data_IF_388650480094
#
_entry.id   IF_388650480094
#
_cell.length_a   1.000
_cell.length_b   1.000
_cell.length_c   1.000
_cell.angle_alpha   90.00
_cell.angle_beta   90.00
_cell.angle_gamma   90.00
#
_symmetry.space_group_name_H-M   'P 1'
#
loop_
_entity.id
_entity.type
_entity.pdbx_description
1 polymer ?
#
# COMPACT_ATOMS: atom_id res chain seq x y z
N UNK A 1 -21.17 -4.84 14.42
CA UNK A 1 -20.34 -5.63 13.57
C UNK A 1 -19.36 -4.59 12.65
N UNK A 2 -18.32 -5.21 12.22
CA UNK A 2 -17.25 -4.45 11.52
C UNK A 2 -17.77 -5.21 10.03
N UNK A 3 -18.20 -4.63 9.25
CA UNK A 3 -18.39 -4.51 7.50
C UNK A 3 -16.73 -4.57 6.84
N UNK A 4 -16.68 -6.04 5.45
CA UNK A 4 -15.96 -6.06 4.78
C UNK A 4 -16.71 -5.17 3.91
N UNK A 5 -15.86 -4.00 2.81
CA UNK A 5 -15.66 -3.24 1.80
C UNK A 5 -15.22 -4.36 0.77
N UNK A 6 -15.62 -5.72 0.18
CA UNK A 6 -15.04 -6.31 -0.74
C UNK A 6 -14.88 -5.60 -2.38
N UNK A 7 -14.45 -6.00 -3.09
CA UNK A 7 -14.02 -5.40 -4.29
C UNK A 7 -15.23 -5.85 -5.30
N UNK A 8 -15.51 -4.44 -6.12
CA UNK A 8 -16.83 -4.52 -6.39
C UNK A 8 -17.31 -5.98 -7.46
N UNK A 9 -18.62 -5.52 -7.37
CA UNK A 9 -19.51 -6.44 -8.61
C UNK A 9 -20.28 -5.69 -9.33
N UNK A 10 -19.69 -5.22 -10.33
CA UNK A 10 -19.78 -4.11 -11.43
C UNK A 10 -19.58 -2.88 -11.02
N UNK A 11 -20.51 -2.23 -10.88
CA UNK A 11 -20.20 -0.88 -10.11
C UNK A 11 -20.54 -0.91 -8.97
N UNK A 12 -20.91 -1.92 -8.04
CA UNK A 12 -21.23 -2.02 -6.73
C UNK A 12 -20.18 -2.36 -5.60
N UNK A 13 -20.13 -1.77 -4.70
CA UNK A 13 -19.21 -2.34 -3.85
C UNK A 13 -20.25 -3.36 -2.75
N UNK A 14 -19.41 -4.71 -2.88
CA UNK A 14 -20.12 -5.67 -1.56
C UNK A 14 -19.66 -5.70 -0.35
N UNK A 15 -20.80 -5.40 0.46
CA UNK A 15 -21.04 -5.37 1.64
C UNK A 15 -20.49 -6.86 2.23
N UNK A 16 -19.62 -7.43 2.72
CA UNK A 16 -19.94 -8.94 4.06
C UNK A 16 -19.65 -8.91 5.54
N UNK A 17 -20.23 -9.41 6.24
CA UNK A 17 -19.57 -9.16 7.58
C UNK A 17 -17.99 -10.12 7.82
N UNK A 18 -16.96 -9.05 8.15
CA UNK A 18 -15.64 -9.99 8.78
C UNK A 18 -16.04 -11.22 9.23
N UNK A 19 -16.53 -11.91 10.15
CA UNK A 19 -17.17 -12.95 10.73
C UNK A 19 -16.79 -13.96 9.34
N UNK A 20 -17.96 -13.72 8.27
CA UNK A 20 -17.91 -14.67 6.82
C UNK A 20 -16.72 -14.60 5.84
N UNK A 21 -15.99 -14.29 6.16
CA UNK A 21 -14.38 -14.03 5.44
C UNK A 21 -13.52 -15.22 5.79
N UNK A 22 -13.20 -15.98 4.82
CA UNK A 22 -11.73 -16.90 5.35
C UNK A 22 -10.67 -16.14 4.83
N UNK A 23 -9.10 -16.84 5.59
CA UNK A 23 -7.69 -16.35 5.27
C UNK A 23 -6.92 -17.42 4.74
N UNK A 24 -6.01 -17.62 4.00
CA UNK A 24 -5.42 -18.69 3.33
C UNK A 24 -3.76 -18.14 2.86
N UNK A 25 -3.40 -16.76 3.16
CA UNK A 25 -1.82 -16.68 3.66
C UNK A 25 -2.16 -15.43 4.73
N UNK A 26 -0.99 -14.26 4.94
CA UNK A 26 -1.76 -12.92 4.45
C UNK A 26 -2.47 -12.70 3.54
N UNK A 27 -3.89 -13.32 3.64
CA UNK A 27 -4.97 -13.27 3.28
C UNK A 27 -4.87 -14.18 1.35
N UNK A 28 -5.99 -14.62 1.55
CA UNK A 28 -7.01 -15.40 0.36
C UNK A 28 -8.04 -16.18 0.83
N UNK A 29 -9.31 -16.20 0.93
CA UNK A 29 -10.07 -17.78 0.70
C UNK A 29 -11.43 -17.72 1.02
N UNK A 30 -12.00 -18.63 0.44
CA UNK A 30 -13.69 -18.52 0.08
C UNK A 30 -14.62 -18.91 0.95
N UNK A 31 -15.54 -17.79 1.24
CA UNK A 31 -16.69 -18.24 1.77
C UNK A 31 -17.70 -17.76 0.58
N UNK A 32 -18.76 -17.88 0.37
CA UNK A 32 -19.67 -17.35 -1.27
C UNK A 32 -19.09 -17.99 -1.91
N UNK A 33 -17.88 -18.84 -2.34
CA UNK A 33 -17.57 -18.59 -3.47
C UNK A 33 -15.81 -17.28 -3.93
N UNK A 34 -15.79 -16.77 -2.49
CA UNK A 34 -14.66 -15.64 -2.95
C UNK A 34 -13.45 -15.90 -2.24
N UNK A 35 -12.44 -15.86 -3.05
CA UNK A 35 -10.66 -15.68 -2.69
C UNK A 35 -10.06 -14.44 -2.59
N UNK A 36 -9.97 -14.35 -1.13
CA UNK A 36 -9.12 -12.54 -1.27
C UNK A 36 -8.19 -12.34 -0.63
N UNK A 37 -7.22 -12.53 -2.15
CA UNK A 37 -5.68 -12.11 -1.73
C UNK A 37 -5.31 -11.01 -1.11
N UNK A 38 -3.72 -10.83 -0.41
CA UNK A 38 -2.72 -9.92 -0.24
C UNK A 38 -3.69 -8.97 1.07
N UNK A 39 -4.17 -7.30 0.50
CA UNK A 39 -4.45 -6.21 1.17
C UNK A 39 -5.90 -6.81 1.98
N UNK A 40 -6.74 -7.34 1.02
CA UNK A 40 -8.20 -7.43 1.33
C UNK A 40 -8.22 -8.24 2.17
N UNK A 41 -7.29 -9.67 2.78
CA UNK A 41 -7.32 -10.20 3.82
C UNK A 41 -5.79 -9.94 4.92
N UNK A 42 -5.84 -8.89 4.38
CA UNK A 42 -5.31 -8.15 6.04
C UNK A 42 -6.11 -7.27 6.41
N UNK A 43 -6.75 -6.61 5.40
CA UNK A 43 -8.42 -6.60 6.18
C UNK A 43 -9.35 -7.01 7.02
N UNK A 44 -9.56 -8.33 5.99
CA UNK A 44 -10.16 -9.58 6.87
C UNK A 44 -9.71 -10.08 8.50
N UNK A 45 -8.29 -9.97 8.01
CA UNK A 45 -7.65 -10.42 9.38
C UNK A 45 -7.34 -9.26 10.62
N UNK A 46 -7.60 -7.60 10.21
CA UNK A 46 -7.83 -6.91 10.89
C UNK A 46 -9.16 -6.73 11.82
N UNK A 47 -10.15 -7.46 11.05
CA UNK A 47 -11.51 -7.19 11.34
C UNK A 47 -11.82 -8.11 12.30
N UNK A 48 -11.39 -9.61 12.21
CA UNK A 48 -11.72 -10.44 12.71
C UNK A 48 -11.07 -10.78 13.82
N UNK A 49 -9.89 -10.01 14.24
CA UNK A 49 -8.95 -9.85 15.46
C UNK A 49 -10.10 -8.42 16.59
N UNK A 50 -10.52 -7.53 15.48
CA UNK A 50 -11.82 -6.80 16.22
C UNK A 50 -12.79 -7.45 16.73
N UNK A 51 -13.06 -8.86 15.88
CA UNK A 51 -14.37 -9.49 16.11
C UNK A 51 -14.23 -10.49 17.57
N UNK A 52 -12.55 -10.79 17.46
CA UNK A 52 -12.38 -11.71 19.12
C UNK A 52 -12.06 -10.67 19.47
N UNK A 53 -12.31 -9.33 20.30
CA UNK A 53 -12.10 -8.61 21.02
C UNK A 53 -10.64 -8.34 20.92
N UNK A 54 -9.75 -8.22 19.98
CA UNK A 54 -8.32 -7.89 20.10
C UNK A 54 -9.05 -6.87 19.50
N UNK A 55 -8.34 -5.25 20.22
CA UNK A 55 -8.40 -4.15 19.43
C UNK A 55 -7.13 -3.32 19.15
N UNK A 56 -6.76 -4.61 18.08
CA UNK A 56 -5.30 -4.22 16.73
C UNK A 56 -5.30 -2.69 16.17
N UNK A 57 -6.44 -2.26 16.45
CA UNK A 57 -6.02 -0.62 15.46
C UNK A 57 -5.77 -0.12 16.63
N UNK A 58 -5.51 -0.25 17.93
CA UNK A 58 -5.51 0.84 19.08
C UNK A 58 -3.62 0.85 19.23
N UNK A 59 -2.99 1.80 19.12
CA UNK A 59 -1.67 2.35 19.34
C UNK A 59 -1.26 1.55 20.99
N UNK A 60 -1.84 2.25 21.93
CA UNK A 60 -1.67 0.68 22.90
C UNK A 60 -1.57 -0.54 22.79
N UNK A 61 -2.36 -1.07 22.03
CA UNK A 61 -2.40 -2.94 22.26
C UNK A 61 -0.99 -3.21 21.27
N UNK A 62 -1.61 -2.29 19.96
CA UNK A 62 -0.13 -2.88 18.72
C UNK A 62 1.38 -2.36 19.28
N UNK A 63 1.29 -1.21 20.31
CA UNK A 63 3.01 -1.14 20.64
C UNK A 63 3.05 -2.18 21.80
N UNK A 64 2.47 -3.10 22.20
CA UNK A 64 2.77 -3.80 23.28
C UNK A 64 2.35 -5.65 22.93
N UNK A 65 1.77 -5.78 21.65
CA UNK A 65 1.43 -7.24 20.88
C UNK A 65 2.80 -7.88 20.91
N UNK A 66 2.51 -9.17 21.55
CA UNK A 66 3.37 -10.40 21.31
C UNK A 66 3.86 -11.06 19.72
N UNK A 67 4.77 -11.52 19.64
CA UNK A 67 4.69 -12.53 18.56
C UNK A 67 3.76 -13.44 18.03
N UNK A 68 3.34 -14.23 19.31
CA UNK A 68 2.43 -14.77 18.85
C UNK A 68 1.04 -14.35 18.84
N UNK A 69 0.76 -13.21 19.58
CA UNK A 69 -0.56 -12.52 19.32
C UNK A 69 -0.66 -11.65 17.83
N UNK A 70 0.32 -11.59 17.31
CA UNK A 70 0.54 -11.21 15.97
C UNK A 70 0.15 -12.26 15.02
N UNK A 71 0.70 -13.42 15.52
CA UNK A 71 0.82 -14.18 14.16
C UNK A 71 -0.37 -15.06 14.41
N UNK A 72 -0.86 -15.16 15.58
CA UNK A 72 -2.70 -15.17 16.00
C UNK A 72 -4.17 -14.21 15.46
N UNK A 73 -3.31 -13.20 14.92
CA UNK A 73 -4.21 -12.02 14.37
C UNK A 73 -4.13 -11.99 12.78
N UNK A 74 -2.72 -11.93 12.44
CA UNK A 74 -2.47 -11.94 10.70
C UNK A 74 -2.74 -13.80 10.38
N UNK A 75 -3.04 -14.64 11.31
CA UNK A 75 -3.23 -16.06 11.04
C UNK A 75 -3.87 -16.72 9.94
N UNK A 76 -3.38 -17.51 9.10
CA UNK A 76 -4.05 -18.26 7.65
C UNK A 76 -4.44 -19.23 8.38
N UNK A 77 -5.81 -19.58 7.29
CA UNK A 77 -6.69 -21.01 7.37
C UNK A 77 -5.89 -22.08 6.05
N UNK A 78 -4.45 -21.66 6.24
CA UNK A 78 -3.49 -22.53 5.83
C UNK A 78 -2.25 -22.44 6.34
N UNK A 79 -1.34 -23.55 6.20
CA UNK A 79 0.18 -24.03 6.77
C UNK A 79 1.01 -22.73 6.34
N UNK A 80 0.16 -21.91 5.69
CA UNK A 80 1.40 -20.65 5.42
C UNK A 80 1.19 -19.65 6.04
N UNK A 81 2.38 -19.33 6.85
CA UNK A 81 2.42 -18.16 7.92
C UNK A 81 2.55 -16.55 6.90
N UNK A 82 2.60 -15.58 7.40
CA UNK A 82 2.62 -14.37 7.12
C UNK A 82 4.37 -13.79 7.03
N UNK A 83 5.03 -13.96 5.84
CA UNK A 83 6.45 -13.14 5.59
C UNK A 83 6.89 -11.85 6.83
N UNK A 84 8.15 -12.08 7.56
CA UNK A 84 8.69 -10.86 8.39
C UNK A 84 7.60 -10.95 9.35
N UNK A 85 7.00 -12.01 9.85
CA UNK A 85 6.36 -11.39 11.23
C UNK A 85 7.41 -10.67 12.45
N UNK A 86 8.23 -11.35 12.69
CA UNK A 86 9.44 -10.59 13.75
C UNK A 86 9.38 -8.86 12.88
N UNK A 87 10.22 -9.10 11.93
CA UNK A 87 9.55 -7.37 11.29
C UNK A 87 8.11 -6.32 11.65
N UNK A 88 7.29 -7.38 11.54
CA UNK A 88 5.96 -6.53 11.96
C UNK A 88 6.17 -6.02 13.19
N UNK A 89 5.88 -7.06 14.16
CA UNK A 89 6.29 -7.01 15.17
C UNK A 89 6.98 -5.93 15.77
N UNK A 90 8.08 -5.59 15.50
CA UNK A 90 9.61 -4.42 15.68
C UNK A 90 8.65 -3.15 14.85
N UNK A 91 7.66 -3.03 13.80
CA UNK A 91 7.35 -2.03 12.73
C UNK A 91 6.35 -1.68 14.17
N UNK A 92 5.42 -2.08 14.42
CA UNK A 92 4.42 -1.89 15.28
C UNK A 92 4.50 -1.41 16.31
N UNK A 93 5.74 -1.85 17.24
CA UNK A 93 6.10 -1.91 18.18
C UNK A 93 6.48 -0.25 18.24
N UNK A 94 7.34 0.22 17.05
CA UNK A 94 7.95 1.53 16.55
C UNK A 94 6.69 2.54 16.68
N UNK A 95 5.66 2.46 15.55
CA UNK A 95 5.01 2.98 15.27
C UNK A 95 3.94 3.26 16.59
N UNK A 96 3.86 1.91 16.99
CA UNK A 96 2.83 2.53 18.44
C UNK A 96 3.23 3.37 19.55
N UNK A 97 4.89 3.15 19.55
CA UNK A 97 5.72 3.97 20.95
C UNK A 97 5.36 5.68 20.03
N UNK A 98 5.60 5.78 19.13
CA UNK A 98 6.02 6.94 18.28
C UNK A 98 4.43 7.67 18.51
N UNK A 99 3.40 6.89 18.24
CA UNK A 99 1.71 7.43 18.27
C UNK A 99 1.72 7.75 19.82
N UNK A 100 1.91 7.18 20.73
CA UNK A 100 1.77 6.85 22.43
C UNK A 100 2.24 7.81 23.31
N UNK A 101 3.80 8.17 22.64
CA UNK A 101 4.30 10.07 23.13
C UNK A 101 4.07 10.79 22.12
N UNK A 102 4.31 10.90 21.14
CA UNK A 102 3.94 12.64 20.83
C UNK A 102 2.65 12.54 20.35
N UNK A 103 1.46 12.07 20.57
CA UNK A 103 0.27 12.16 19.61
C UNK A 103 -1.41 11.16 20.91
N UNK A 104 -0.27 11.46 22.00
CA UNK A 104 -1.47 10.90 23.07
C UNK A 104 -2.31 9.54 22.70
N UNK A 105 -1.65 8.94 21.90
CA UNK A 105 -1.87 7.17 21.59
C UNK A 105 -3.33 7.53 20.40
N UNK A 106 -2.95 8.38 19.49
CA UNK A 106 -4.03 8.70 18.41
C UNK A 106 -3.64 8.95 17.21
N UNK A 107 -4.06 8.18 16.16
CA UNK A 107 -3.32 8.58 14.96
C UNK A 107 -4.24 9.97 14.67
N UNK A 108 -5.44 10.09 14.99
CA UNK A 108 -6.35 11.36 14.54
C UNK A 108 -5.34 12.64 15.50
N UNK A 109 -4.95 12.25 16.37
CA UNK A 109 -4.07 13.79 16.47
C UNK A 109 -2.71 13.98 15.56
N UNK A 110 -1.82 12.76 15.32
CA UNK A 110 -0.83 12.58 14.37
C UNK A 110 -1.79 13.68 13.13
N UNK A 111 -2.49 13.05 12.44
CA UNK A 111 -2.94 13.32 11.08
C UNK A 111 -3.72 15.11 11.79
N UNK A 112 -4.30 15.17 12.46
CA UNK A 112 -4.32 16.66 12.95
C UNK A 112 -3.59 17.92 13.21
N UNK A 113 -2.10 17.56 13.37
CA UNK A 113 -1.04 18.04 13.79
C UNK A 113 -0.30 18.01 12.28
N UNK A 114 -1.06 17.23 11.65
CA UNK A 114 -0.46 18.07 10.13
C UNK A 114 -0.90 18.92 9.28
N UNK A 115 -2.17 19.59 9.89
CA UNK A 115 -2.93 21.07 9.73
C UNK A 115 -3.10 21.01 8.12
N UNK A 116 -3.93 19.92 7.05
CA UNK A 116 -4.15 19.39 6.07
C UNK A 116 -3.12 19.56 5.19
N UNK A 117 -2.06 19.12 5.85
CA UNK A 117 -0.85 19.30 4.79
C UNK A 117 -0.31 17.45 4.66
N UNK A 118 -0.87 17.21 3.63
CA UNK A 118 0.08 15.54 3.34
C UNK A 118 1.64 15.70 3.42
N UNK A 119 1.82 16.77 2.87
CA UNK A 119 3.86 16.67 2.55
C UNK A 119 4.34 17.17 4.39
N UNK A 120 3.40 17.66 5.51
CA UNK A 120 3.66 17.65 6.40
C UNK A 120 3.22 16.11 7.16
N UNK A 121 2.39 15.67 7.14
CA UNK A 121 2.17 14.07 7.24
C UNK A 121 2.89 13.79 7.18
N UNK A 122 3.43 13.53 6.06
CA UNK A 122 4.88 12.38 5.39
C UNK A 122 6.21 12.98 5.99
N UNK A 123 6.26 13.93 6.40
CA UNK A 123 7.92 14.03 6.92
C UNK A 123 7.71 13.83 8.48
N UNK A 124 6.20 14.21 9.13
CA UNK A 124 6.23 13.68 10.52
C UNK A 124 6.10 11.99 10.70
N UNK A 125 5.14 11.53 9.29
CA UNK A 125 5.80 9.92 9.89
C UNK A 125 7.58 9.46 9.43
N UNK A 126 7.81 9.69 8.42
CA UNK A 126 9.34 9.51 8.07
C UNK A 126 10.84 9.94 8.75
N UNK A 127 10.44 11.04 9.68
CA UNK A 127 11.17 11.71 10.08
C UNK A 127 11.02 10.60 11.97
N UNK A 128 9.95 10.26 11.90
CA UNK A 128 9.74 9.48 13.17
C UNK A 128 9.55 8.02 13.70
N UNK A 129 9.52 7.66 12.50
CA UNK A 129 8.94 6.34 12.38
C UNK A 129 9.56 5.41 11.03
N UNK A 130 11.09 4.75 11.32
CA UNK A 130 11.59 4.68 10.88
C UNK A 130 11.67 3.19 9.98
N UNK A 131 10.52 2.55 10.02
CA UNK A 131 9.70 1.32 9.19
C UNK A 131 9.48 1.81 8.19
N UNK A 132 9.04 3.20 7.93
CA UNK A 132 8.13 4.12 6.78
C UNK A 132 9.37 4.57 6.19
N UNK A 133 10.87 4.55 6.74
CA UNK A 133 11.79 5.50 5.68
C UNK A 133 12.42 4.79 4.64
N UNK A 134 11.40 4.22 3.38
CA UNK A 134 11.88 3.52 2.75
C UNK A 134 12.77 4.35 1.75
N UNK A 135 14.33 4.38 1.84
CA UNK A 135 15.54 5.04 1.02
C UNK A 135 16.78 4.36 0.18
N UNK A 136 16.71 4.73 -0.36
CA UNK A 136 18.28 3.64 -1.05
C UNK A 136 19.35 4.61 -1.79
N UNK A 137 20.33 3.70 -1.92
CA UNK A 137 21.70 4.81 -2.66
C UNK A 137 21.86 5.03 -3.83
N UNK A 138 21.38 5.40 -4.22
CA UNK A 138 21.78 5.17 -6.51
C UNK A 138 22.42 6.23 -6.69
N UNK A 139 23.42 5.78 -7.49
CA UNK A 139 24.61 6.67 -7.89
C UNK A 139 25.01 7.48 -6.99
N UNK A 140 25.33 7.50 -5.83
CA UNK A 140 26.04 8.21 -5.09
C UNK A 140 25.20 9.04 -4.09
N UNK A 141 24.15 9.26 -4.58
CA UNK A 141 22.64 10.48 -4.14
C UNK A 141 21.92 9.46 -3.37
N UNK A 142 21.10 9.68 -2.12
CA UNK A 142 20.51 9.31 -1.38
C UNK A 142 19.15 9.72 -2.12
N UNK A 143 18.60 8.45 -2.04
CA UNK A 143 16.80 8.72 -3.45
C UNK A 143 15.43 7.58 -1.79
N UNK A 144 14.61 9.27 -1.97
CA UNK A 144 13.68 8.37 -1.23
C UNK A 144 12.26 7.81 -2.06
N UNK A 145 11.76 7.02 -1.57
CA UNK A 145 10.63 6.36 -2.51
C UNK A 145 9.22 6.86 -1.19
N UNK A 146 9.36 6.71 0.21
CA UNK A 146 8.81 6.31 1.24
C UNK A 146 7.32 6.07 0.96
N UNK A 147 7.30 4.40 0.38
CA UNK A 147 5.57 4.07 -0.07
C UNK A 147 4.99 3.96 0.58
N UNK A 148 4.85 3.24 1.86
CA UNK A 148 4.34 3.40 2.94
C UNK A 148 3.95 4.60 3.67
N UNK A 149 4.29 5.60 3.59
CA UNK A 149 4.10 6.87 4.42
C UNK A 149 2.88 7.29 3.24
N UNK A 150 3.53 7.61 1.97
CA UNK A 150 2.76 7.84 0.67
C UNK A 150 1.18 7.10 0.90
N UNK A 151 1.38 5.89 0.78
CA UNK A 151 -0.02 5.51 0.43
C UNK A 151 -1.07 5.62 2.00
N UNK A 152 -0.03 5.50 3.13
CA UNK A 152 -1.07 5.56 4.35
C UNK A 152 -1.36 7.29 4.23
N UNK A 153 -1.09 7.95 3.43
CA UNK A 153 -1.92 9.45 3.50
C UNK A 153 -2.77 9.65 2.29
N UNK A 154 -2.87 8.91 1.27
CA UNK A 154 -3.59 8.64 0.75
C UNK A 154 -5.04 7.85 0.59
N UNK A 155 -4.65 7.06 1.86
CA UNK A 155 -5.42 5.54 2.10
C UNK A 155 -6.57 6.55 3.04
N UNK A 156 -6.12 7.34 3.93
CA UNK A 156 -7.11 8.48 4.67
C UNK A 156 -7.54 9.51 4.14
N UNK A 157 -6.47 9.58 2.41
CA UNK A 157 -7.69 10.88 1.99
C UNK A 157 -8.97 10.29 1.41
N UNK A 158 -8.41 9.55 0.57
CA UNK A 158 -10.01 8.54 -0.30
C UNK A 158 -10.61 8.04 0.91
N UNK A 159 -10.17 7.13 1.81
CA UNK A 159 -11.25 6.49 2.85
C UNK A 159 -12.14 7.55 3.61
N UNK A 160 -11.84 9.39 3.57
CA UNK A 160 -12.65 10.32 3.48
C UNK A 160 -12.69 10.82 2.67
N UNK A 161 -13.05 10.86 1.27
CA UNK A 161 -13.31 11.50 -0.03
C UNK A 161 -13.27 12.64 -0.29
N UNK A 162 -11.62 13.17 0.75
CA UNK A 162 -10.60 13.90 0.86
C UNK A 162 -11.60 15.20 1.50
N UNK A 163 -12.05 14.90 2.79
CA UNK A 163 -13.00 15.77 3.36
C UNK A 163 -12.43 15.67 5.40
N UNK A 164 -12.57 15.95 5.98
CA UNK A 164 -12.31 16.05 7.64
C UNK A 164 -10.84 15.82 7.52
N UNK A 165 -10.81 14.41 8.19
CA UNK A 165 -9.58 14.23 8.41
C UNK A 165 -8.55 13.99 7.35
N UNK A 166 -9.88 13.18 6.35
CA UNK A 166 -8.53 13.29 5.03
C UNK A 166 -8.60 14.76 3.87
N UNK A 167 -9.38 15.37 4.55
CA UNK A 167 -8.62 16.91 3.84
C UNK A 167 -7.51 17.37 4.01
N UNK A 168 -6.55 17.21 2.34
CA UNK A 168 -5.00 17.46 2.40
C UNK A 168 -4.98 18.67 1.08
N UNK A 169 -4.58 19.88 1.46
CA UNK A 169 -4.65 21.03 0.45
C UNK A 169 -3.45 20.49 -0.63
N UNK A 170 -2.47 19.98 -0.51
CA UNK A 170 -1.37 19.40 -1.11
C UNK A 170 -1.18 17.98 -1.51
N UNK A 171 -2.18 17.19 -1.54
CA UNK A 171 -2.40 16.10 -1.80
C UNK A 171 -2.00 15.52 -3.31
N UNK A 172 -1.80 16.56 -4.01
CA UNK A 172 -0.99 16.39 -5.43
C UNK A 172 0.28 16.24 -5.93
N UNK A 173 0.60 16.48 -4.42
CA UNK A 173 2.41 16.45 -4.13
C UNK A 173 3.06 15.07 -3.87
N UNK A 174 1.75 14.10 -4.11
CA UNK A 174 1.95 12.60 -3.25
C UNK A 174 2.52 11.82 -4.66
N UNK A 175 3.47 11.23 -4.90
CA UNK A 175 3.43 10.54 -5.97
C UNK A 175 2.66 8.93 -6.40
N UNK A 176 2.58 8.58 -6.91
CA UNK A 176 2.23 6.79 -6.99
C UNK A 176 3.10 6.14 -6.22
N UNK A 177 2.82 5.15 -5.75
CA UNK A 177 3.20 3.69 -4.26
C UNK A 177 4.12 2.77 -4.85
N UNK A 178 5.43 2.92 -5.48
CA UNK A 178 6.50 2.59 -6.20
C UNK A 178 6.26 1.08 -5.30
N UNK A 179 5.64 0.40 -6.01
CA UNK A 179 6.04 -1.37 -5.60
C UNK A 179 6.40 -2.04 -6.66
N UNK A 180 6.25 -3.40 -6.46
CA UNK A 180 6.47 -4.32 -7.75
C UNK A 180 5.76 -4.87 -8.60
N UNK A 181 4.22 -4.18 -8.00
CA UNK A 181 3.25 -4.28 -9.40
C UNK A 181 2.87 -3.23 -10.18
N UNK A 182 3.18 -2.16 -10.12
CA UNK A 182 2.94 -1.42 -11.19
C UNK A 182 4.14 -1.15 -12.18
N UNK A 183 5.19 -1.61 -12.01
CA UNK A 183 5.86 -1.72 -13.28
C UNK A 183 5.81 -2.49 -14.34
N UNK A 184 4.98 -3.72 -13.48
CA UNK A 184 4.32 -4.94 -14.82
C UNK A 184 3.38 -4.28 -15.18
N UNK A 185 2.56 -3.59 -14.64
CA UNK A 185 1.23 -2.96 -15.45
C UNK A 185 1.59 -1.72 -16.64
N UNK A 186 2.32 -0.89 -16.27
CA UNK A 186 3.22 0.47 -17.04
C UNK A 186 4.12 -0.63 -18.06
N UNK A 187 4.28 -1.78 -17.94
CA UNK A 187 5.09 -2.38 -19.25
C UNK A 187 4.06 -3.16 -19.80
N UNK A 188 3.05 -3.77 -19.20
CA UNK A 188 2.38 -4.48 -20.21
C UNK A 188 1.39 -3.36 -20.98
N UNK A 189 1.37 -2.23 -20.72
CA UNK A 189 0.28 -1.16 -21.16
C UNK A 189 1.44 -0.41 -22.31
N UNK A 190 2.82 -0.81 -22.82
CA UNK A 190 3.59 -0.55 -23.62
C UNK A 190 4.06 1.10 -22.96
N UNK A 191 3.91 1.51 -21.81
CA UNK A 191 4.54 2.86 -21.13
C UNK A 191 5.98 2.32 -20.25
N UNK A 192 6.49 1.64 -20.15
CA UNK A 192 7.70 1.03 -19.84
C UNK A 192 8.34 0.01 -20.21
N UNK A 193 9.61 0.10 -21.36
CA UNK A 193 10.24 -1.06 -21.75
C UNK A 193 11.35 -1.51 -20.87
N UNK A 194 11.70 -2.64 -20.96
CA UNK A 194 13.20 -3.08 -20.19
C UNK A 194 14.04 -3.45 -21.16
N UNK A 195 15.02 -3.19 -20.38
CA UNK A 195 16.55 -4.08 -21.48
C UNK A 195 16.25 -5.39 -21.59
N UNK A 196 17.15 -6.28 -22.44
CA UNK A 196 16.85 -7.47 -22.65
C UNK A 196 17.80 -7.97 -21.41
N UNK A 197 18.69 -7.71 -20.76
CA UNK A 197 19.31 -8.32 -19.50
C UNK A 197 18.21 -8.41 -18.54
N UNK A 198 18.05 -7.01 -18.26
CA UNK A 198 16.46 -7.03 -16.98
C UNK A 198 15.66 -8.40 -17.36
N UNK A 199 15.06 -7.78 -18.42
CA UNK A 199 13.97 -9.05 -18.48
C UNK A 199 14.45 -10.69 -18.64
N UNK A 200 15.49 -11.10 -18.99
CA UNK A 200 15.84 -11.92 -18.89
C UNK A 200 15.98 -12.44 -17.05
N UNK A 201 16.33 -11.72 -16.73
CA UNK A 201 16.57 -11.51 -15.01
C UNK A 201 15.57 -11.52 -14.34
N UNK A 202 14.30 -10.88 -14.64
CA UNK A 202 12.94 -10.89 -14.27
C UNK A 202 12.46 -12.54 -14.77
N UNK A 203 12.45 -12.67 -16.07
CA UNK A 203 12.05 -14.10 -16.25
C UNK A 203 12.46 -15.47 -15.50
N UNK A 204 13.79 -15.30 -15.16
CA UNK A 204 14.71 -16.10 -14.29
C UNK A 204 14.09 -15.75 -12.51
N UNK A 205 13.32 -15.23 -12.59
CA UNK A 205 12.81 -15.17 -10.82
C UNK A 205 13.44 -14.82 -10.19
N UNK A 206 14.94 -13.83 -10.56
CA UNK A 206 15.44 -13.29 -9.67
C UNK A 206 14.84 -12.46 -8.78
N UNK A 207 15.86 -12.70 -6.99
CA UNK A 207 15.29 -11.74 -5.96
C UNK A 207 16.43 -10.62 -5.97
N UNK A 208 16.32 -9.57 -6.06
CA UNK A 208 17.04 -8.44 -5.75
C UNK A 208 16.91 -8.26 -3.86
N UNK A 209 17.45 -7.58 -3.99
CA UNK A 209 18.03 -7.34 -2.55
C UNK A 209 17.24 -5.35 -2.66
N UNK A 210 16.79 -4.90 -1.71
CA UNK A 210 16.27 -3.43 -1.44
C UNK A 210 17.42 -2.79 -1.81
N UNK A 211 17.55 -1.82 -2.26
CA UNK A 211 18.29 -0.81 -2.93
C UNK A 211 19.45 -1.17 -3.53
N UNK A 212 18.93 -2.73 -4.07
CA UNK A 212 19.83 -2.77 -5.95
C UNK A 212 19.34 -1.96 -6.82
N UNK A 213 20.31 -1.64 -7.58
CA UNK A 213 20.18 -0.50 -8.28
C UNK A 213 18.91 -0.26 -9.52
N UNK A 214 18.68 -1.91 -10.02
CA UNK A 214 17.48 -2.75 -10.97
C UNK A 214 16.13 -1.72 -10.56
N UNK A 215 15.98 -2.64 -9.24
CA UNK A 215 14.66 -2.31 -7.84
C UNK A 215 14.97 -0.86 -7.89
N UNK A 216 15.84 -0.24 -7.40
CA UNK A 216 15.53 1.11 -7.75
C UNK A 216 15.05 1.57 -8.49
N UNK A 217 15.59 1.62 -9.69
CA UNK A 217 15.52 2.29 -11.18
C UNK A 217 14.06 1.78 -11.76
N UNK A 218 13.79 0.53 -11.88
CA UNK A 218 12.06 0.18 -12.01
C UNK A 218 10.87 0.72 -10.98
N UNK A 219 11.43 1.15 -10.05
CA UNK A 219 10.37 1.85 -8.94
C UNK A 219 10.73 3.73 -9.37
N UNK A 220 11.74 3.81 -9.60
CA UNK A 220 11.64 4.98 -9.93
C UNK A 220 11.24 5.58 -11.39
N UNK A 221 11.34 4.58 -12.63
CA UNK A 221 10.73 4.82 -13.53
C UNK A 221 9.47 5.10 -13.59
N UNK A 222 8.58 3.81 -12.55
CA UNK A 222 7.18 3.95 -12.36
C UNK A 222 6.44 5.05 -11.68
N UNK A 223 7.56 5.71 -11.03
CA UNK A 223 6.49 6.67 -10.02
C UNK A 223 6.69 7.96 -11.81
N UNK A 224 8.19 8.31 -12.14
CA UNK A 224 8.10 8.68 -13.41
C UNK A 224 7.01 8.95 -14.51
N UNK A 225 7.04 7.52 -14.77
CA UNK A 225 5.50 7.68 -15.79
C UNK A 225 4.61 7.62 -15.48
N UNK A 226 3.87 7.64 -13.99
CA UNK A 226 2.74 8.16 -13.39
C UNK A 226 2.73 9.77 -13.52
N UNK A 227 3.79 9.99 -13.38
CA UNK A 227 3.75 11.34 -13.23
C UNK A 227 3.74 12.33 -14.67
N UNK A 228 4.06 11.68 -15.70
CA UNK A 228 3.79 11.99 -16.62
C UNK A 228 2.17 11.99 -17.47
N UNK A 229 1.83 10.51 -16.88
CA UNK A 229 0.54 10.01 -17.01
C UNK A 229 -0.81 11.13 -16.53
N UNK A 230 -0.57 11.45 -15.15
CA UNK A 230 -1.28 12.87 -14.51
C UNK A 230 -0.90 13.91 -15.55
N UNK A 231 -0.22 14.01 -15.93
CA UNK A 231 0.12 15.19 -16.37
C UNK A 231 -0.57 15.54 -17.83
N UNK A 232 -0.70 14.51 -18.33
CA UNK A 232 -1.23 13.91 -19.92
C UNK A 232 -2.45 14.23 -19.94
N UNK A 233 -2.70 13.39 -18.86
CA UNK A 233 -4.61 13.15 -18.36
C UNK A 233 -5.08 14.48 -17.96
N UNK A 234 -4.33 15.68 -17.09
CA UNK A 234 -4.90 16.98 -17.19
C UNK A 234 -4.93 17.57 -18.45
N UNK A 235 -3.84 17.41 -19.48
CA UNK A 235 -3.71 17.99 -20.71
C UNK A 235 -5.00 17.80 -21.34
N UNK A 236 -5.94 16.73 -21.64
CA UNK A 236 -6.73 16.03 -22.20
C UNK A 236 -7.90 15.88 -21.63
N UNK A 237 -8.05 16.38 -20.24
CA UNK A 237 -9.04 16.47 -19.56
C UNK A 237 -9.23 18.03 -19.76
N UNK A 238 -8.69 19.14 -20.16
CA UNK A 238 -8.62 20.52 -19.92
C UNK A 238 -10.11 20.95 -21.11
N UNK A 239 -10.85 20.38 -21.64
CA UNK A 239 -11.32 20.64 -22.50
C UNK A 239 -12.91 19.75 -22.48
N UNK A 240 -13.07 19.20 -21.23
CA UNK A 240 -13.94 18.50 -20.76
C UNK A 240 -14.63 19.00 -19.84
N UNK A 241 -16.39 19.23 -19.99
CA UNK A 241 -17.00 19.38 -18.39
C UNK A 241 -17.31 18.25 -17.57
N UNK A 242 -16.23 18.74 -16.39
CA UNK A 242 -16.57 18.03 -15.30
C UNK A 242 -15.41 18.53 -14.52
N UNK A 243 -15.89 18.08 -12.73
CA UNK A 243 -14.80 18.25 -12.16
C UNK A 243 -13.81 16.62 -11.52
N UNK A 244 -12.83 16.31 -12.09
CA UNK A 244 -12.39 15.48 -12.45
C UNK A 244 -10.68 15.58 -11.70
N UNK A 245 -10.80 14.94 -10.02
CA UNK A 245 -9.40 14.45 -9.21
C UNK A 245 -8.72 13.94 -10.31
N UNK A 246 -7.72 13.91 -10.75
CA UNK A 246 -6.23 13.79 -11.12
C UNK A 246 -5.01 14.04 -10.73
N UNK A 247 -4.78 12.66 -9.61
CA UNK A 247 -3.20 12.87 -9.23
C UNK A 247 -2.97 11.38 -9.15
N UNK A 248 -1.35 11.23 -8.68
CA UNK A 248 -0.59 10.04 -8.95
C UNK A 248 -1.02 9.29 -8.01
N UNK A 249 -1.96 9.82 -6.93
CA UNK A 249 -2.70 8.36 -5.79
C UNK A 249 -3.67 8.27 -6.70
N UNK A 250 -4.45 8.81 -7.39
CA UNK A 250 -5.61 8.28 -8.24
C UNK A 250 -5.13 7.01 -9.85
N UNK A 251 -4.39 7.87 -10.58
CA UNK A 251 -3.66 6.89 -11.15
C UNK A 251 -2.97 5.34 -10.65
N UNK A 252 -2.52 5.12 -9.53
CA UNK A 252 -1.91 4.47 -8.91
C UNK A 252 -2.90 3.20 -8.25
N UNK A 253 -3.79 3.97 -7.85
CA UNK A 253 -4.83 2.70 -7.80
C UNK A 253 -5.50 2.33 -9.07
N UNK A 254 -5.74 3.54 -10.08
CA UNK A 254 -6.60 2.67 -10.96
C UNK A 254 -5.33 1.58 -11.78
N UNK A 255 -4.16 1.74 -11.51
CA UNK A 255 -3.08 0.66 -12.11
C UNK A 255 -3.27 -0.20 -11.12
N UNK A 256 -3.30 -0.13 -9.90
CA UNK A 256 -3.25 -2.00 -8.99
C UNK A 256 -4.62 -2.45 -9.75
N UNK A 257 -5.66 -1.83 -9.29
CA UNK A 257 -7.07 -2.64 -9.73
C UNK A 257 -7.09 -3.00 -10.56
N UNK A 258 -6.86 -2.24 -11.90
CA UNK A 258 -6.51 -2.76 -13.47
C UNK A 258 -5.62 -3.92 -13.20
N UNK A 259 -4.48 -4.13 -12.48
CA UNK A 259 -3.82 -5.55 -12.52
C UNK A 259 -4.51 -6.60 -11.91
N UNK A 260 -5.41 -6.41 -10.67
CA UNK A 260 -6.27 -6.82 -10.26
C UNK A 260 -6.98 -7.71 -10.74
N UNK A 261 -7.73 -7.03 -11.82
CA UNK A 261 -8.92 -7.78 -12.58
C UNK A 261 -8.18 -8.37 -13.38
N UNK A 262 -6.79 -7.69 -14.07
CA UNK A 262 -6.53 -8.00 -15.82
C UNK A 262 -5.71 -8.86 -15.43
N UNK A 263 -5.26 -9.67 -14.35
CA UNK A 263 -4.39 -11.00 -14.00
C UNK A 263 -3.54 -11.94 -14.74
N UNK A 264 -4.58 -12.60 -15.15
CA UNK A 264 -4.22 -13.45 -16.33
C UNK A 264 -3.59 -12.69 -17.76
N UNK A 265 -3.86 -11.54 -17.82
CA UNK A 265 -2.97 -10.89 -19.20
C UNK A 265 -1.62 -10.23 -18.79
N UNK A 266 -2.19 -9.53 -17.50
CA UNK A 266 -0.57 -8.71 -16.95
C UNK A 266 0.53 -9.96 -16.34
N UNK A 267 -0.02 -10.96 -16.35
CA UNK A 267 1.23 -11.91 -15.64
C UNK A 267 1.72 -12.66 -17.00
N UNK A 268 1.95 -12.37 -17.90
CA UNK A 268 2.86 -12.15 -18.96
C UNK A 268 4.32 -11.86 -19.34
N UNK A 269 4.03 -10.49 -18.60
CA UNK A 269 4.77 -9.75 -17.88
C UNK A 269 5.67 -10.06 -16.60
N UNK A 270 6.51 -10.87 -16.34
CA UNK A 270 7.47 -10.71 -15.20
C UNK A 270 7.58 -9.41 -14.24
N UNK A 271 7.37 -9.72 -12.76
CA UNK A 271 7.78 -8.61 -11.40
C UNK A 271 9.23 -8.97 -10.80
N UNK A 272 9.48 -7.49 -10.57
CA UNK A 272 10.69 -7.57 -9.39
C UNK A 272 10.51 -8.33 -8.51
N UNK A 273 11.21 -8.80 -7.71
CA UNK A 273 10.93 -10.49 -6.59
C UNK A 273 12.02 -9.55 -5.56
N UNK A 274 11.45 -8.48 -5.12
CA UNK A 274 12.05 -8.40 -3.33
C UNK A 274 11.73 -8.67 -2.05
N UNK A 275 12.27 -8.95 -1.35
CA UNK A 275 11.91 -8.99 0.15
C UNK A 275 12.05 -8.24 0.79
N UNK A 276 11.14 -7.09 1.25
CA UNK A 276 11.90 -5.96 2.42
C UNK A 276 10.09 -6.19 3.22
N UNK A 277 10.66 -4.64 3.81
CA UNK A 277 9.32 -4.08 4.84
C UNK A 277 8.54 -3.23 4.20
N UNK A 278 8.26 -2.99 2.97
CA UNK A 278 8.30 -1.58 2.57
C UNK A 278 7.37 -1.85 1.35
N UNK A 279 7.34 -3.14 0.82
CA UNK A 279 6.07 -3.21 0.07
C UNK A 279 6.25 -5.51 -0.36
#
# INVERSE_FOLDING_TARGET
>A
MADILLPREGSKWVMTQAKDVKIIEAGVKKVNNYVVPGYWALCAAVNRALAEGKEITSAQVFSKITKEELKHVLRSDTEREIPLLDERVKNLHQAGKVIMELYDGSIINMVKAADKSAMKLLDMIVSNIESFRDTAMYEGKRVALYKRAQILIADIWAACEGRGLGEFTDIDELTMFADYRIPQVLCWFGVLDYSVELMEKLKSKHVFNNGDREEVELRAASIKAVEMIVKETKALLKNNEGDYVVNSSVVDFYLWEYRREKAKECDIIPFHRCRCIYY
#
